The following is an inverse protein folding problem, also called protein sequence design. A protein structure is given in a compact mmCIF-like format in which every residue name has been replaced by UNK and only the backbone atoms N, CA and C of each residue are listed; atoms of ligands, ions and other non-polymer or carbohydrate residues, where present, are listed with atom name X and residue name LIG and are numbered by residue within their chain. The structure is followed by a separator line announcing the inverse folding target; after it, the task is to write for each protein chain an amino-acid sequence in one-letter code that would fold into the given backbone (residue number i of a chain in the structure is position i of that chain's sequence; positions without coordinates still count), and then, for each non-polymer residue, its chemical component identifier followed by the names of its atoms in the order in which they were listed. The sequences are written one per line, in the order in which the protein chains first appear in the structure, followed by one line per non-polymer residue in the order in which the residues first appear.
data_IF_797077157217
#
_entry.id   IF_797077157217
#
_cell.length_a   1.000
_cell.length_b   1.000
_cell.length_c   1.000
_cell.angle_alpha   90.00
_cell.angle_beta   90.00
_cell.angle_gamma   90.00
#
_symmetry.space_group_name_H-M   'P 1'
#
loop_
_entity.id
_entity.type
_entity.pdbx_description
1 polymer ?
#
# COMPACT_ATOMS: atom_id res chain seq x y z
N UNK A 1 -11.86 -5.45 -13.75
CA UNK A 1 -11.70 -5.20 -12.03
C UNK A 1 -10.42 -4.48 -12.02
N UNK A 2 -10.07 -3.23 -11.51
CA UNK A 2 -8.91 -2.67 -11.61
C UNK A 2 -7.32 -3.07 -11.80
N UNK A 3 -7.38 -4.09 -10.88
CA UNK A 3 -5.66 -4.92 -11.34
C UNK A 3 -5.35 -5.21 -12.16
N UNK A 4 -6.41 -5.40 -13.08
CA UNK A 4 -6.49 -6.58 -14.58
C UNK A 4 -5.74 -5.06 -15.49
N UNK A 5 -5.91 -3.86 -15.33
CA UNK A 5 -5.43 -2.76 -16.30
C UNK A 5 -3.63 -2.02 -15.38
N UNK A 6 -3.66 -3.02 -14.31
CA UNK A 6 -2.29 -2.56 -13.47
C UNK A 6 -1.34 -3.65 -13.55
N UNK A 7 -1.99 -4.83 -14.38
CA UNK A 7 -0.73 -6.07 -14.40
C UNK A 7 -0.77 -6.10 -15.91
N UNK A 8 0.81 -6.25 -15.91
CA UNK A 8 1.10 -6.87 -17.86
C UNK A 8 0.85 -8.49 -17.67
N UNK A 9 1.14 -8.86 -19.41
CA UNK A 9 1.12 -10.04 -19.39
C UNK A 9 2.26 -10.81 -18.85
N UNK A 10 3.26 -10.20 -18.64
CA UNK A 10 4.54 -10.81 -17.83
C UNK A 10 4.48 -10.73 -16.27
N UNK A 11 3.31 -10.16 -16.20
CA UNK A 11 3.33 -10.05 -14.69
C UNK A 11 3.99 -8.44 -14.14
N UNK A 12 4.63 -7.75 -15.25
CA UNK A 12 4.60 -6.37 -14.63
C UNK A 12 3.57 -5.77 -14.10
N UNK A 13 3.94 -4.53 -12.92
CA UNK A 13 2.87 -4.04 -11.98
C UNK A 13 2.98 -2.86 -12.35
N UNK A 14 1.85 -1.65 -12.63
CA UNK A 14 1.76 -0.15 -12.87
C UNK A 14 1.23 0.44 -12.05
N UNK A 15 0.84 1.73 -11.67
CA UNK A 15 -0.36 2.05 -11.02
C UNK A 15 -0.99 2.50 -11.42
N UNK A 16 -2.46 2.40 -10.94
CA UNK A 16 -3.69 2.42 -11.70
C UNK A 16 -3.92 4.05 -12.51
N UNK A 17 -4.89 3.78 -13.60
CA UNK A 17 -5.34 4.82 -14.41
C UNK A 17 -6.25 5.83 -13.47
N UNK A 18 -7.23 4.89 -12.84
CA UNK A 18 -7.94 5.69 -11.80
C UNK A 18 -7.30 6.62 -10.90
N UNK A 19 -7.83 7.91 -10.64
CA UNK A 19 -7.68 8.61 -9.23
C UNK A 19 -7.63 7.76 -8.08
N UNK A 20 -7.12 7.12 -7.48
CA UNK A 20 -7.17 6.47 -6.27
C UNK A 20 -7.49 7.09 -4.81
N UNK A 21 -7.22 8.60 -5.25
CA UNK A 21 -7.11 9.48 -4.38
C UNK A 21 -8.63 9.99 -3.92
N UNK A 22 -8.90 10.43 -5.09
CA UNK A 22 -10.67 10.95 -4.52
C UNK A 22 -11.19 9.15 -4.64
N UNK A 23 -11.26 8.94 -5.38
CA UNK A 23 -12.53 7.08 -5.50
C UNK A 23 -11.98 6.09 -4.63
N UNK A 24 -10.57 5.83 -3.90
CA UNK A 24 -10.31 4.74 -3.15
C UNK A 24 -10.72 5.07 -1.69
N UNK A 25 -11.21 4.13 -0.99
CA UNK A 25 -11.26 4.86 0.55
C UNK A 25 -10.06 4.98 1.01
N UNK A 26 -9.63 5.53 1.98
CA UNK A 26 -8.75 5.34 3.00
C UNK A 26 -8.45 3.75 3.80
N UNK A 27 -7.37 3.00 3.75
CA UNK A 27 -7.85 2.08 4.74
C UNK A 27 -7.19 2.35 6.23
N UNK A 28 -6.18 3.28 5.91
CA UNK A 28 -5.82 3.64 7.32
C UNK A 28 -4.45 4.38 6.63
N UNK A 29 -3.70 5.50 8.18
CA UNK A 29 -2.74 5.96 8.05
C UNK A 29 -1.65 5.90 9.28
N UNK A 30 -0.42 6.06 8.42
CA UNK A 30 0.80 5.84 9.65
C UNK A 30 1.78 7.48 9.51
N UNK A 31 2.09 7.48 10.75
CA UNK A 31 2.78 8.71 11.25
C UNK A 31 4.27 7.90 11.48
N UNK A 32 5.55 8.57 10.54
CA UNK A 32 6.90 7.85 11.36
C UNK A 32 7.24 9.46 11.82
N UNK A 33 7.89 8.88 12.90
CA UNK A 33 8.76 10.29 13.94
C UNK A 33 10.29 9.40 13.67
N UNK A 34 10.65 10.64 13.81
CA UNK A 34 12.33 10.85 13.74
C UNK A 34 13.17 10.49 14.74
N UNK A 35 14.62 10.69 15.19
CA UNK A 35 15.24 10.42 16.76
C UNK A 35 14.83 11.39 17.91
N UNK A 36 14.58 12.68 17.13
CA UNK A 36 13.73 13.69 18.08
C UNK A 36 12.17 13.45 18.45
N UNK A 37 11.59 12.64 17.72
CA UNK A 37 10.48 12.43 18.21
C UNK A 37 9.46 13.00 17.41
N UNK A 38 9.63 13.88 16.25
CA UNK A 38 8.52 14.54 15.11
C UNK A 38 8.41 13.83 14.22
N UNK A 39 7.47 14.43 13.62
CA UNK A 39 6.49 13.44 12.40
C UNK A 39 8.02 13.92 11.20
N UNK A 40 8.07 13.08 10.96
CA UNK A 40 8.89 13.26 9.59
C UNK A 40 7.73 12.60 7.69
N UNK A 41 7.03 11.93 8.40
CA UNK A 41 6.46 11.55 7.02
C UNK A 41 5.20 11.02 7.37
N UNK A 42 4.27 10.85 6.26
CA UNK A 42 2.79 9.69 7.05
C UNK A 42 2.53 9.26 5.45
N UNK A 43 2.53 7.64 5.96
CA UNK A 43 1.68 6.70 4.73
C UNK A 43 0.08 6.79 4.51
N UNK A 44 -0.46 7.02 3.82
CA UNK A 44 -1.59 6.65 3.37
C UNK A 44 -1.68 5.95 2.41
N UNK A 45 -2.95 4.85 3.07
CA UNK A 45 -3.17 3.58 2.62
C UNK A 45 -4.31 3.42 1.96
N UNK A 46 -4.70 2.89 0.58
CA UNK A 46 -5.78 3.02 -0.31
C UNK A 46 -6.64 1.85 -0.42
N UNK A 47 -7.97 1.29 -0.56
CA UNK A 47 -7.99 -0.02 -1.55
C UNK A 47 -9.27 0.44 -1.93
N UNK A 48 -9.97 -0.22 -2.53
CA UNK A 48 -11.24 -0.30 -3.53
C UNK A 48 -12.41 -0.89 -2.60
N UNK A 49 -13.44 0.02 -2.90
CA UNK A 49 -14.75 -0.14 -1.68
C UNK A 49 -15.44 -2.01 -1.26
N UNK A 50 -14.76 -2.76 -2.89
CA UNK A 50 -15.43 -3.86 -3.22
C UNK A 50 -13.98 -4.91 -2.40
N UNK A 51 -12.77 -4.47 -2.20
CA UNK A 51 -12.21 -4.98 -1.28
C UNK A 51 -12.24 -4.64 0.09
N UNK A 52 -12.72 -3.77 0.86
CA UNK A 52 -13.10 -3.51 1.86
C UNK A 52 -14.48 -4.53 2.09
N UNK A 53 -15.41 -4.36 1.50
CA UNK A 53 -16.40 -5.45 1.70
C UNK A 53 -16.09 -6.88 1.80
N UNK A 54 -15.54 -6.94 0.85
CA UNK A 54 -15.25 -8.85 0.93
C UNK A 54 -14.41 -8.86 2.20
N UNK A 55 -13.17 -7.91 2.44
CA UNK A 55 -12.28 -8.27 3.60
C UNK A 55 -13.60 -8.66 4.95
N UNK A 56 -14.21 -7.58 5.50
CA UNK A 56 -15.38 -7.28 6.57
C UNK A 56 -16.08 -8.72 6.12
N UNK A 57 -16.59 -9.07 5.20
CA UNK A 57 -17.39 -10.61 4.97
C UNK A 57 -16.42 -11.59 5.58
N UNK A 58 -15.59 -11.67 5.15
CA UNK A 58 -14.34 -13.01 4.85
C UNK A 58 -13.49 -13.05 5.87
N UNK A 59 -12.77 -11.99 6.66
CA UNK A 59 -11.98 -11.61 7.22
C UNK A 59 -10.20 -11.92 6.11
N UNK A 60 -10.32 -11.49 4.88
CA UNK A 60 -9.51 -12.01 4.18
C UNK A 60 -9.51 -11.09 2.56
N UNK A 61 -8.33 -10.71 2.50
CA UNK A 61 -8.31 -10.03 1.01
C UNK A 61 -8.50 -10.95 -0.13
N UNK A 62 -9.85 -10.50 -1.07
CA UNK A 62 -10.07 -10.94 -2.61
C UNK A 62 -8.70 -11.13 -3.14
N UNK A 63 -9.39 -11.96 -4.04
CA UNK A 63 -7.88 -11.76 -5.63
C UNK A 63 -7.84 -10.89 -5.90
N UNK A 64 -7.47 -10.29 -6.96
CA UNK A 64 -7.43 -8.73 -7.16
C UNK A 64 -7.49 -7.97 -6.35
N UNK A 65 -7.39 -7.78 -4.70
CA UNK A 65 -7.51 -7.03 -4.17
C UNK A 65 -6.05 -5.75 -4.25
N UNK A 66 -6.24 -4.65 -4.21
CA UNK A 66 -5.07 -3.31 -4.71
C UNK A 66 -5.03 -3.01 -3.31
N UNK A 67 -4.09 -2.83 -2.50
CA UNK A 67 -3.30 -1.66 -1.86
C UNK A 67 -2.90 -0.83 -2.39
N UNK A 68 -2.98 0.50 -2.28
CA UNK A 68 -1.52 1.59 -2.21
C UNK A 68 -1.23 2.34 -1.35
N UNK A 69 -0.19 2.33 -0.66
CA UNK A 69 0.74 2.87 0.51
C UNK A 69 0.97 4.02 -0.64
N UNK A 70 1.02 5.13 -0.49
CA UNK A 70 1.59 6.67 -0.47
C UNK A 70 2.09 6.74 0.86
N UNK A 71 2.83 7.16 0.40
CA UNK A 71 4.33 7.75 0.64
C UNK A 71 4.72 9.42 1.22
N UNK A 72 4.19 10.02 1.61
CA UNK A 72 4.53 11.58 2.09
C UNK A 72 5.01 12.09 2.98
N UNK A 73 6.39 12.83 2.68
CA UNK A 73 6.82 14.01 3.96
C UNK A 73 5.86 14.46 4.64
N UNK A 74 6.64 14.71 5.66
CA UNK A 74 5.72 15.91 6.88
C UNK A 74 6.17 16.98 7.13
N UNK A 75 5.79 18.04 7.50
CA UNK A 75 6.38 18.83 8.66
C UNK A 75 5.49 19.54 9.67
N UNK A 76 6.07 20.15 10.68
CA UNK A 76 5.27 20.05 11.80
C UNK A 76 5.36 21.55 12.64
N UNK A 77 4.38 21.67 13.00
CA UNK A 77 4.36 23.22 14.25
C UNK A 77 3.46 23.41 14.92
N UNK A 78 3.58 24.06 16.09
CA UNK A 78 2.79 24.52 16.90
C UNK A 78 1.72 25.56 16.44
N UNK A 79 0.20 24.59 16.30
CA UNK A 79 -0.99 25.32 16.34
C UNK A 79 -1.64 25.55 17.67
N UNK A 80 -2.69 26.63 17.21
CA UNK A 80 -3.69 26.86 18.76
C UNK A 80 -4.42 25.00 19.06
N UNK A 81 -4.56 24.01 18.15
CA UNK A 81 -4.53 22.83 18.63
C UNK A 81 -3.48 22.05 19.53
N UNK A 82 -2.40 22.59 19.60
CA UNK A 82 -1.12 21.89 19.94
C UNK A 82 -0.23 21.32 18.74
N UNK A 83 0.87 20.92 19.28
CA UNK A 83 1.89 20.89 18.42
C UNK A 83 1.23 19.79 17.03
N UNK A 84 1.13 20.08 15.98
CA UNK A 84 0.63 19.35 14.74
C UNK A 84 1.46 19.00 14.07
N UNK A 85 1.04 17.85 12.79
CA UNK A 85 1.98 18.13 11.87
C UNK A 85 0.74 17.58 10.61
N UNK A 86 1.11 17.74 9.19
CA UNK A 86 0.56 17.85 8.18
C UNK A 86 1.47 17.11 7.06
N UNK A 87 0.93 16.40 6.00
CA UNK A 87 1.63 15.96 4.90
C UNK A 87 2.00 16.57 4.01
N UNK A 88 3.37 16.77 3.17
CA UNK A 88 3.46 17.71 2.22
C UNK A 88 3.76 17.21 1.15
N UNK A 89 4.91 16.69 0.02
CA UNK A 89 5.62 16.46 -1.04
C UNK A 89 5.54 14.91 -0.81
N UNK A 90 4.65 14.46 -2.06
CA UNK A 90 4.88 12.97 -2.28
C UNK A 90 6.24 12.21 -2.54
N UNK A 91 6.75 11.22 -1.78
CA UNK A 91 8.48 10.95 -1.90
C UNK A 91 8.03 9.21 -2.87
N UNK A 92 7.17 8.86 -2.58
CA UNK A 92 6.77 7.13 -3.68
C UNK A 92 5.43 6.37 -3.36
N UNK A 93 5.26 5.34 -4.20
CA UNK A 93 4.19 4.69 -3.77
C UNK A 93 4.36 3.25 -3.37
N UNK A 94 4.07 2.18 -2.46
CA UNK A 94 3.98 1.38 -2.81
C UNK A 94 2.57 0.18 -3.08
N UNK A 95 2.68 -0.54 -3.89
CA UNK A 95 1.79 -1.25 -4.64
C UNK A 95 1.39 -2.67 -4.23
N UNK A 96 0.66 -3.17 -3.92
CA UNK A 96 0.51 -4.44 -3.61
C UNK A 96 -1.10 -5.36 -4.58
N UNK A 97 -0.53 -6.05 -5.00
CA UNK A 97 -1.54 -6.80 -5.96
C UNK A 97 -2.03 -8.05 -5.12
N UNK A 98 -3.12 -8.50 -4.38
CA UNK A 98 -3.70 -10.21 -4.23
C UNK A 98 -3.59 -10.60 -5.43
N UNK A 99 -2.83 -12.01 -5.78
CA UNK A 99 -2.96 -13.03 -6.52
C UNK A 99 -3.30 -13.97 -5.92
N UNK A 100 -4.18 -14.68 -5.49
CA UNK A 100 -4.77 -16.28 -4.70
C UNK A 100 -4.50 -17.12 -5.91
N UNK A 101 -4.58 -16.82 -7.43
CA UNK A 101 -4.61 -17.73 -8.43
C UNK A 101 -2.75 -18.15 -8.70
N UNK A 102 -1.73 -17.16 -8.33
CA UNK A 102 -0.39 -17.92 -8.62
C UNK A 102 -0.38 -17.48 -9.82
N UNK A 103 -0.37 -16.33 -10.60
CA UNK A 103 -0.73 -16.35 -11.93
C UNK A 103 0.89 -16.45 -12.53
N UNK A 104 1.27 -15.75 -11.61
CA UNK A 104 3.03 -15.15 -12.18
C UNK A 104 4.30 -15.94 -11.06
N UNK A 105 4.23 -17.27 -11.06
CA UNK A 105 5.15 -17.99 -10.26
C UNK A 105 6.57 -18.09 -10.62
N UNK A 106 6.67 -17.59 -11.63
CA UNK A 106 8.67 -17.53 -12.41
C UNK A 106 9.00 -15.89 -11.88
N UNK A 107 7.64 -14.66 -11.27
CA UNK A 107 7.84 -13.30 -11.60
C UNK A 107 8.75 -12.95 -10.48
N UNK A 108 9.80 -12.13 -10.58
CA UNK A 108 10.29 -11.69 -8.69
C UNK A 108 9.76 -10.85 -8.03
N UNK A 109 8.45 -10.47 -8.44
CA UNK A 109 7.68 -9.10 -8.37
C UNK A 109 6.44 -9.85 -7.63
N UNK A 110 6.37 -11.01 -7.82
CA UNK A 110 5.19 -11.98 -7.66
C UNK A 110 5.98 -13.47 -6.31
N UNK A 111 4.71 -12.95 -5.51
CA UNK A 111 5.15 -14.17 -4.20
C UNK A 111 4.04 -13.99 -2.92
N UNK A 112 3.89 -15.29 -1.97
CA UNK A 112 3.03 -15.05 -1.01
C UNK A 112 1.66 -14.36 -1.26
N UNK A 113 1.72 -15.27 -2.46
CA UNK A 113 -0.16 -14.16 -3.17
C UNK A 113 -0.49 -12.69 -2.73
N UNK A 114 1.34 -12.71 -3.54
CA UNK A 114 0.87 -10.86 -3.74
C UNK A 114 1.80 -10.67 -5.07
N UNK A 115 1.59 -9.53 -5.51
CA UNK A 115 2.38 -9.33 -6.23
C UNK A 115 2.91 -7.50 -5.87
N UNK A 116 4.46 -7.13 -5.48
CA UNK A 116 4.85 -6.41 -5.12
C UNK A 116 6.22 -5.28 -5.89
N UNK A 117 5.05 -3.92 -5.69
CA UNK A 117 6.21 -2.78 -6.44
C UNK A 117 6.13 -1.33 -5.72
N UNK A 118 6.71 -0.73 -6.22
CA UNK A 118 7.66 0.20 -6.07
C UNK A 118 6.95 1.75 -6.74
N UNK A 119 6.81 2.75 -6.48
CA UNK A 119 7.03 3.89 -7.47
C UNK A 119 7.29 5.02 -7.28
N UNK A 120 8.70 5.97 -7.66
CA UNK A 120 8.86 6.96 -6.87
C UNK A 120 8.44 7.61 -7.37
N UNK A 121 8.12 9.34 -6.72
CA UNK A 121 7.77 10.36 -6.69
C UNK A 121 8.12 11.17 -8.73
N UNK A 122 9.54 10.77 -8.96
CA UNK A 122 9.64 11.71 -9.66
C UNK A 122 9.32 10.55 -11.20
N UNK A 123 9.08 9.05 -11.35
CA UNK A 123 8.81 8.69 -12.57
C UNK A 123 7.26 7.73 -11.51
N UNK A 124 6.32 8.20 -11.83
CA UNK A 124 5.17 6.84 -11.17
C UNK A 124 4.86 5.78 -12.21
N UNK A 125 5.92 5.89 -13.38
CA UNK A 125 5.21 4.92 -14.59
C UNK A 125 5.94 3.44 -14.69
N UNK A 126 7.51 3.73 -14.30
CA UNK A 126 8.43 2.77 -14.04
C UNK A 126 8.65 2.44 -12.90
N UNK A 127 8.37 0.85 -12.55
CA UNK A 127 8.55 0.40 -10.77
C UNK A 127 10.41 0.15 -10.77
N UNK A 128 11.12 0.68 -9.92
CA UNK A 128 12.88 0.18 -10.21
C UNK A 128 12.52 -1.15 -9.27
N UNK A 129 11.71 -1.75 -8.48
CA UNK A 129 11.66 -3.02 -7.83
C UNK A 129 11.67 -4.23 -8.53
N UNK A 130 12.99 -4.52 -8.13
CA UNK A 130 13.81 -6.27 -8.66
C UNK A 130 13.28 -7.41 -8.20
N UNK A 131 12.72 -7.66 -7.12
CA UNK A 131 12.65 -8.49 -6.59
C UNK A 131 11.71 -8.06 -5.03
N UNK A 132 10.65 -8.50 -4.83
CA UNK A 132 10.28 -8.53 -3.07
C UNK A 132 10.42 -9.05 -2.76
N UNK A 133 11.66 -9.93 -2.56
CA UNK A 133 12.38 -10.86 -1.67
C UNK A 133 13.08 -10.06 -0.91
N UNK A 134 14.19 -9.21 -1.95
CA UNK A 134 15.11 -8.43 -1.63
C UNK A 134 14.55 -7.33 -1.03
N UNK A 135 13.50 -6.60 -1.42
CA UNK A 135 13.18 -4.84 -1.27
C UNK A 135 11.76 -4.92 -0.34
N UNK A 136 11.13 -5.92 -0.55
CA UNK A 136 9.69 -5.54 0.30
C UNK A 136 9.95 -6.58 1.85
N UNK A 137 9.84 -8.11 1.61
CA UNK A 137 9.31 -9.16 2.50
C UNK A 137 10.04 -9.14 3.85
N UNK A 138 11.37 -8.28 4.08
CA UNK A 138 12.05 -7.90 5.41
C UNK A 138 10.91 -7.19 5.87
N UNK A 139 10.70 -6.33 5.47
CA UNK A 139 9.56 -5.39 6.68
C UNK A 139 8.09 -5.89 6.67
N UNK A 140 7.86 -7.04 5.41
CA UNK A 140 6.46 -7.48 5.87
C UNK A 140 6.63 -8.96 6.69
N UNK A 141 7.85 -9.44 7.18
CA UNK A 141 7.81 -10.48 7.50
C UNK A 141 7.09 -10.68 9.63
N UNK A 142 6.95 -9.62 9.52
CA UNK A 142 6.18 -9.46 11.66
C UNK A 142 4.86 -9.88 11.08
N UNK A 143 4.41 -9.04 9.74
CA UNK A 143 2.42 -9.27 9.45
C UNK A 143 2.48 -10.21 8.72
N UNK A 144 3.44 -11.38 8.59
CA UNK A 144 3.24 -12.75 8.16
C UNK A 144 1.85 -13.61 7.91
N UNK A 145 1.93 -13.71 9.69
CA UNK A 145 0.29 -14.49 10.26
C UNK A 145 -1.02 -13.35 9.64
N UNK A 146 -0.87 -12.42 9.32
CA UNK A 146 -2.49 -11.70 9.22
C UNK A 146 -1.87 -11.43 7.75
N UNK A 147 -1.44 -12.31 6.63
CA UNK A 147 -1.25 -12.30 4.93
C UNK A 147 -0.66 -11.38 4.44
N UNK A 148 0.68 -10.94 5.40
CA UNK A 148 1.26 -10.13 5.00
C UNK A 148 1.36 -8.47 5.39
N UNK A 149 -0.29 -7.93 5.70
CA UNK A 149 -0.67 -6.95 5.84
C UNK A 149 -0.50 -6.47 7.28
N UNK A 150 -0.14 -5.42 7.48
CA UNK A 150 -0.50 -4.91 8.85
C UNK A 150 -1.79 -4.27 9.60
N UNK A 151 -3.09 -5.33 9.12
CA UNK A 151 -3.91 -4.87 9.12
C UNK A 151 -5.12 -4.08 10.09
N UNK A 152 -4.20 -3.93 11.26
CA UNK A 152 -4.66 -3.53 12.76
C UNK A 152 -4.82 -2.24 12.60
N UNK A 153 -3.98 -1.65 11.37
CA UNK A 153 -3.50 -0.21 11.20
C UNK A 153 -4.78 0.17 10.07
N UNK A 154 -5.96 -0.97 9.73
CA UNK A 154 -6.70 -0.22 8.88
C UNK A 154 -8.06 -0.78 9.65
N UNK A 155 -8.52 0.53 10.38
CA UNK A 155 -9.77 0.10 11.70
C UNK A 155 -11.09 -0.23 10.36
N UNK A 156 -10.92 0.89 9.29
CA UNK A 156 -12.08 0.49 8.28
C UNK A 156 -12.34 -1.13 7.91
N UNK A 157 -10.96 -1.99 8.13
CA UNK A 157 -11.59 -3.40 7.87
C UNK A 157 -12.19 -4.12 9.05
N UNK A 158 -12.38 -3.62 9.99
CA UNK A 158 -12.48 -4.12 11.08
C UNK A 158 -14.13 -4.49 11.03
N UNK A 159 -14.50 -5.87 11.66
CA UNK A 159 -16.10 -6.13 11.54
C UNK A 159 -16.47 -5.30 12.44
N UNK A 160 -17.96 -4.38 12.20
CA UNK A 160 -18.67 -3.78 13.22
C UNK A 160 -19.65 -4.61 13.96
#
# INVERSE_FOLDING_TARGET
MVWQEMVGKDGSIHMPKADFRRDWPVLGTWALTGDDGKVTGQHVVYSQRSTIDAFRATGEFPDGAVLIKELLLAQSASLTTGEAAWATEISGWFVMIKDRKNRFPKNQLWGKGWGWAYFGAEDKTTSPTKSFRAECMGCHVPAKKEDWIYSYAYPVLAKK
#
